data_IF_716308448221
#
_entry.id   IF_716308448221
#
_cell.length_a   1.000
_cell.length_b   1.000
_cell.length_c   1.000
_cell.angle_alpha   90.00
_cell.angle_beta   90.00
_cell.angle_gamma   90.00
#
_symmetry.space_group_name_H-M   'P 1'
#
loop_
_entity.id
_entity.type
_entity.pdbx_description
1 polymer ?
#
# COMPACT_ATOMS: atom_id res chain seq x y z
N UNK A 1 -7.12 -20.70 11.54
CA UNK A 1 -6.31 -20.92 12.01
C UNK A 1 -5.88 -20.63 13.28
N UNK A 2 -6.44 -19.68 14.18
CA UNK A 2 -6.32 -19.52 15.60
C UNK A 2 -6.78 -20.10 16.25
N UNK A 3 -8.12 -20.82 15.97
CA UNK A 3 -8.18 -21.87 17.07
C UNK A 3 -7.65 -23.01 17.07
N UNK A 4 -6.50 -23.67 16.29
CA UNK A 4 -5.93 -24.82 15.81
C UNK A 4 -4.49 -24.61 16.07
N UNK A 5 -4.45 -23.15 16.63
CA UNK A 5 -2.84 -23.19 17.23
C UNK A 5 -2.52 -23.29 18.49
N UNK A 6 -1.60 -23.94 19.16
CA UNK A 6 -1.31 -23.80 20.55
C UNK A 6 -0.39 -22.39 21.09
N UNK A 7 0.22 -21.53 20.09
CA UNK A 7 1.49 -20.66 20.46
C UNK A 7 0.74 -19.08 20.80
N UNK A 8 -0.82 -19.08 21.22
CA UNK A 8 -1.24 -18.09 21.45
C UNK A 8 -0.35 -17.76 23.14
N UNK A 9 -0.57 -16.57 24.04
CA UNK A 9 -0.31 -16.38 24.94
C UNK A 9 -1.64 -16.43 25.91
N UNK A 10 -2.26 -16.30 25.70
CA UNK A 10 -3.40 -17.42 26.44
C UNK A 10 -3.54 -18.75 26.58
N UNK A 11 -2.34 -19.38 25.53
CA UNK A 11 -2.23 -20.60 25.69
C UNK A 11 -0.43 -21.15 26.82
N UNK A 12 -0.08 -20.26 26.03
CA UNK A 12 1.90 -20.21 26.98
C UNK A 12 1.69 -19.63 27.97
N UNK A 13 0.94 -18.89 28.67
CA UNK A 13 0.89 -18.34 30.31
C UNK A 13 -0.41 -18.36 30.67
N UNK A 14 -0.72 -19.66 31.47
CA UNK A 14 -1.83 -20.02 32.19
C UNK A 14 -1.50 -19.08 33.49
N UNK A 15 -3.33 -18.80 33.73
CA UNK A 15 -3.68 -17.65 34.40
C UNK A 15 -3.11 -17.79 36.00
N UNK A 16 -2.10 -18.33 36.44
CA UNK A 16 -1.44 -18.81 37.71
C UNK A 16 -0.11 -18.47 37.73
N UNK A 17 0.71 -18.09 36.65
CA UNK A 17 1.82 -17.09 36.37
C UNK A 17 1.64 -16.02 35.86
N UNK A 18 1.34 -14.75 36.12
CA UNK A 18 1.63 -13.54 35.82
C UNK A 18 2.49 -12.78 35.04
N UNK A 19 3.39 -13.61 34.18
CA UNK A 19 4.72 -13.11 34.16
C UNK A 19 4.78 -12.00 33.11
N UNK A 20 5.23 -10.64 33.13
CA UNK A 20 5.09 -9.45 32.36
C UNK A 20 5.76 -9.88 30.78
N UNK A 21 4.77 -9.68 29.92
CA UNK A 21 4.89 -10.25 28.13
C UNK A 21 5.01 -8.58 27.56
N UNK A 22 6.35 -8.59 26.89
CA UNK A 22 6.34 -7.08 25.85
C UNK A 22 6.48 -7.81 24.94
N UNK A 23 5.91 -7.54 23.83
CA UNK A 23 6.17 -7.77 22.15
C UNK A 23 6.47 -6.83 21.38
N UNK A 24 7.94 -6.69 21.06
CA UNK A 24 8.18 -5.81 20.05
C UNK A 24 7.54 -6.29 18.81
N UNK A 25 6.96 -5.63 17.90
CA UNK A 25 6.24 -5.64 16.70
C UNK A 25 6.77 -5.59 15.44
N UNK A 26 6.95 -6.03 14.68
CA UNK A 26 7.36 -5.15 13.43
C UNK A 26 6.22 -5.56 12.12
N UNK A 27 5.33 -4.46 11.85
CA UNK A 27 4.30 -5.03 10.81
C UNK A 27 4.57 -4.94 9.60
N UNK A 28 3.92 -6.00 8.75
CA UNK A 28 4.17 -5.83 7.34
C UNK A 28 2.55 -6.05 6.94
N UNK A 29 1.96 -5.83 7.96
CA UNK A 29 -0.03 -5.63 7.57
C UNK A 29 -0.38 -4.13 7.74
N UNK A 30 -1.31 -4.16 6.48
CA UNK A 30 -2.20 -2.87 5.87
C UNK A 30 -3.12 -2.67 7.52
N UNK A 31 -2.21 -1.38 8.08
CA UNK A 31 -3.38 -0.88 9.48
C UNK A 31 -2.87 -1.39 10.47
N UNK A 32 -1.88 -1.78 10.60
CA UNK A 32 -1.24 -2.15 11.86
C UNK A 32 -1.98 -3.23 12.72
N UNK A 33 -2.89 -4.02 12.30
CA UNK A 33 -4.03 -5.06 13.09
C UNK A 33 -3.57 -6.06 13.57
N UNK A 34 -3.22 -5.76 15.06
CA UNK A 34 -2.28 -6.85 15.44
C UNK A 34 -2.99 -8.36 15.95
N UNK A 35 -4.41 -8.30 15.55
CA UNK A 35 -5.02 -10.08 15.71
C UNK A 35 -4.60 -10.76 14.38
N UNK A 36 -3.95 -10.18 13.45
CA UNK A 36 -3.74 -10.29 12.06
C UNK A 36 -2.34 -10.90 12.04
N UNK A 37 -1.47 -9.58 12.43
CA UNK A 37 0.10 -10.16 12.36
C UNK A 37 0.14 -11.84 13.33
N UNK A 38 1.17 -12.18 12.96
CA UNK A 38 1.07 -13.30 13.17
C UNK A 38 0.28 -14.33 13.82
N UNK A 39 -0.94 -13.93 13.91
CA UNK A 39 -2.04 -14.40 13.79
C UNK A 39 -2.50 -13.98 15.44
N UNK A 40 -1.55 -12.51 15.96
CA UNK A 40 -2.30 -12.05 17.13
C UNK A 40 -2.14 -13.28 17.92
N UNK A 41 -0.40 -13.92 18.59
CA UNK A 41 -0.27 -14.87 19.33
C UNK A 41 -0.52 -13.75 21.15
N UNK A 42 0.12 -12.56 20.93
CA UNK A 42 0.07 -11.49 22.05
C UNK A 42 -1.42 -11.06 22.64
N UNK A 43 -2.26 -11.36 21.60
CA UNK A 43 -3.69 -10.46 21.33
C UNK A 43 -5.26 -11.23 21.83
N UNK A 44 -5.83 -11.15 22.68
CA UNK A 44 -7.27 -11.84 22.64
C UNK A 44 -8.01 -12.16 21.39
N UNK A 45 -7.82 -13.66 21.19
CA UNK A 45 -8.81 -13.86 19.95
C UNK A 45 -10.42 -13.44 20.39
N UNK A 46 -10.76 -13.11 19.91
CA UNK A 46 -12.60 -12.63 19.96
C UNK A 46 -13.48 -13.84 19.28
N UNK A 47 -12.38 -14.30 18.32
CA UNK A 47 -13.75 -15.51 17.52
C UNK A 47 -14.29 -17.01 18.77
N UNK A 48 -15.24 -17.41 18.12
CA UNK A 48 -15.64 -18.56 18.97
C UNK A 48 -15.29 -20.05 17.71
N UNK A 49 -15.26 -21.31 18.42
CA UNK A 49 -15.15 -22.42 17.42
C UNK A 49 -16.48 -22.69 16.63
N UNK A 50 -17.84 -21.96 17.24
CA UNK A 50 -19.19 -21.97 16.63
C UNK A 50 -19.14 -21.11 15.39
N UNK A 51 -18.00 -19.86 15.13
CA UNK A 51 -17.93 -18.88 14.24
C UNK A 51 -17.03 -20.07 13.08
N UNK A 52 -16.11 -20.55 13.88
CA UNK A 52 -14.89 -21.44 13.09
C UNK A 52 -16.17 -22.67 12.06
N UNK A 53 -16.95 -23.17 13.28
CA UNK A 53 -17.94 -24.16 11.98
C UNK A 53 -18.92 -23.99 11.16
N UNK A 54 -19.32 -22.39 11.34
CA UNK A 54 -20.06 -21.57 10.20
C UNK A 54 -19.50 -21.30 9.24
N UNK A 55 -17.73 -20.75 9.44
CA UNK A 55 -17.28 -20.64 8.06
C UNK A 55 -17.09 -21.84 7.70
N UNK A 56 -16.95 -22.91 7.97
CA UNK A 56 -16.28 -24.40 7.45
C UNK A 56 -18.21 -24.38 6.52
N UNK A 57 -18.84 -24.54 6.61
CA UNK A 57 -19.79 -24.56 6.19
C UNK A 57 -20.62 -24.13 5.23
N UNK A 58 -20.17 -22.64 5.18
CA UNK A 58 -20.40 -21.41 4.22
C UNK A 58 -19.33 -21.43 2.91
N UNK A 59 -18.12 -22.51 3.15
CA UNK A 59 -17.16 -22.67 2.21
C UNK A 59 -17.61 -24.13 1.81
N UNK A 60 -18.29 -25.15 2.32
CA UNK A 60 -18.64 -26.16 1.89
C UNK A 60 -17.21 -27.50 1.98
N UNK A 61 -16.58 -27.19 3.34
CA UNK A 61 -15.93 -27.50 3.93
C UNK A 61 -15.90 -29.04 4.48
N UNK A 62 -16.59 -28.92 5.45
CA UNK A 62 -17.20 -29.70 6.36
C UNK A 62 -16.85 -31.48 6.22
N UNK A 63 -17.08 -31.64 5.71
CA UNK A 63 -16.83 -32.80 4.83
C UNK A 63 -15.39 -33.04 4.15
N UNK A 64 -14.48 -32.12 4.41
CA UNK A 64 -13.14 -32.20 3.95
C UNK A 64 -11.99 -32.25 5.10
N UNK A 65 -12.54 -31.48 6.70
CA UNK A 65 -11.76 -31.69 7.23
C UNK A 65 -11.44 -32.62 8.02
N UNK A 66 -10.57 -33.20 8.79
CA UNK A 66 -9.87 -34.18 9.56
C UNK A 66 -11.38 -34.37 11.19
N UNK A 67 -11.68 -35.37 10.90
CA UNK A 67 -12.80 -35.62 12.67
C UNK A 67 -12.18 -35.52 13.87
N UNK A 68 -10.98 -35.60 13.51
CA UNK A 68 -10.30 -35.02 14.94
C UNK A 68 -10.36 -32.97 15.44
N UNK A 69 -10.29 -32.94 14.27
CA UNK A 69 -10.79 -31.05 14.06
C UNK A 69 -11.92 -30.77 14.57
N UNK A 70 -12.99 -31.83 13.66
CA UNK A 70 -14.13 -31.54 13.94
C UNK A 70 -14.91 -31.91 15.46
N UNK A 71 -14.63 -32.68 16.22
CA UNK A 71 -14.74 -33.15 17.12
C UNK A 71 -14.42 -32.11 18.19
N UNK A 72 -12.94 -31.70 18.45
CA UNK A 72 -12.42 -30.62 18.99
C UNK A 72 -13.78 -29.30 18.90
N UNK A 73 -13.41 -28.90 18.09
CA UNK A 73 -14.75 -27.82 17.69
C UNK A 73 -16.11 -27.99 18.13
N UNK A 74 -16.57 -29.15 17.79
CA UNK A 74 -17.72 -29.12 18.72
C UNK A 74 -17.87 -29.64 20.14
N UNK A 75 -16.97 -30.00 20.37
CA UNK A 75 -16.75 -30.16 21.71
C UNK A 75 -16.31 -28.86 22.20
N UNK A 76 -15.72 -27.59 22.11
CA UNK A 76 -15.01 -26.88 22.93
C UNK A 76 -17.05 -25.61 22.70
N UNK A 77 -17.24 -26.04 21.17
CA UNK A 77 -18.58 -25.06 21.14
C UNK A 77 -19.69 -25.27 22.34
N UNK A 78 -19.23 -26.92 22.76
CA UNK A 78 -20.45 -26.88 23.81
C UNK A 78 -20.06 -26.51 25.19
N UNK A 79 -18.65 -26.57 25.25
CA UNK A 79 -17.94 -26.46 26.87
C UNK A 79 -18.17 -25.08 27.30
N UNK A 80 -18.23 -23.82 26.17
CA UNK A 80 -18.15 -22.77 25.97
C UNK A 80 -19.54 -22.05 26.05
N UNK A 81 -20.63 -22.77 25.77
CA UNK A 81 -22.05 -22.86 25.92
C UNK A 81 -22.44 -23.10 27.13
N UNK A 82 -21.57 -23.95 27.92
CA UNK A 82 -21.97 -24.54 29.56
C UNK A 82 -21.69 -23.28 29.93
N UNK A 83 -20.36 -22.31 29.49
CA UNK A 83 -19.56 -22.12 30.97
C UNK A 83 -20.42 -20.56 30.78
N UNK A 84 -20.95 -19.70 30.03
CA UNK A 84 -21.20 -18.27 29.82
C UNK A 84 -22.86 -18.43 29.84
N UNK A 85 -23.79 -19.48 29.47
CA UNK A 85 -25.07 -19.29 29.39
C UNK A 85 -25.34 -18.43 28.14
N UNK A 86 -24.27 -18.53 27.07
CA UNK A 86 -24.47 -17.99 25.64
C UNK A 86 -23.37 -18.55 24.80
N UNK A 87 -23.67 -18.59 23.62
CA UNK A 87 -22.91 -18.81 22.16
C UNK A 87 -22.11 -17.97 21.97
N UNK A 88 -21.99 -16.66 22.57
CA UNK A 88 -21.07 -15.37 22.16
C UNK A 88 -19.95 -15.44 23.23
N UNK A 89 -19.17 -16.31 23.68
CA UNK A 89 -17.95 -15.23 23.65
C UNK A 89 -17.22 -14.41 23.47
N UNK A 90 -17.54 -13.47 24.58
CA UNK A 90 -16.84 -12.22 24.36
C UNK A 90 -15.42 -12.67 24.68
N UNK A 91 -14.58 -13.16 24.40
CA UNK A 91 -13.47 -13.59 24.49
C UNK A 91 -12.36 -12.35 24.98
N UNK A 92 -12.12 -12.35 26.41
CA UNK A 92 -10.90 -12.21 26.80
C UNK A 92 -10.81 -10.34 26.91
N UNK A 93 -11.02 -9.80 28.32
CA UNK A 93 -10.73 -8.88 28.42
C UNK A 93 -9.22 -8.40 28.39
N UNK A 94 -8.51 -7.56 28.02
CA UNK A 94 -6.90 -7.44 27.68
C UNK A 94 -6.17 -8.23 28.53
N UNK A 95 -5.35 -8.73 28.30
CA UNK A 95 -4.29 -8.98 29.27
C UNK A 95 -3.40 -7.96 29.66
N UNK A 96 -3.82 -7.38 31.11
CA UNK A 96 -3.21 -6.67 31.53
C UNK A 96 -1.96 -6.42 31.75
N UNK A 97 -1.14 -8.13 31.50
CA UNK A 97 0.20 -7.73 31.79
C UNK A 97 1.15 -8.35 30.74
N UNK A 98 0.28 -7.86 29.41
CA UNK A 98 0.32 -8.16 27.95
C UNK A 98 0.81 -6.65 27.08
N UNK A 99 1.80 -6.42 26.75
CA UNK A 99 2.57 -4.95 26.36
C UNK A 99 2.16 -5.70 24.94
N UNK A 100 1.89 -5.00 24.09
CA UNK A 100 2.23 -5.04 22.78
C UNK A 100 2.27 -3.45 22.11
N UNK A 101 4.04 -3.70 21.57
CA UNK A 101 5.08 -1.93 21.22
C UNK A 101 5.03 -2.86 19.74
N UNK A 102 4.32 -1.56 18.91
CA UNK A 102 4.69 -1.57 17.01
C UNK A 102 5.87 -1.25 17.10
N UNK A 103 7.22 -1.60 16.48
CA UNK A 103 8.71 -0.80 16.47
C UNK A 103 9.18 -0.75 15.47
N UNK A 104 8.60 -1.27 14.14
CA UNK A 104 8.57 -0.97 12.67
C UNK A 104 7.06 -0.93 12.43
N UNK A 105 6.65 -0.34 11.14
CA UNK A 105 5.89 -0.50 10.40
C UNK A 105 5.93 0.71 9.30
N UNK A 106 5.03 0.69 8.06
CA UNK A 106 4.86 1.42 6.68
C UNK A 106 4.80 2.82 7.27
N UNK A 107 4.38 3.26 8.72
CA UNK A 107 4.16 4.82 8.73
C UNK A 107 5.09 5.34 9.44
N UNK A 108 6.20 4.41 10.34
CA UNK A 108 7.97 4.92 10.34
C UNK A 108 8.19 4.93 9.60
N UNK A 109 8.21 4.06 8.57
CA UNK A 109 9.22 3.74 7.31
C UNK A 109 9.01 5.27 6.93
N UNK A 110 7.39 5.55 6.22
CA UNK A 110 7.04 7.22 5.57
C UNK A 110 7.22 8.52 6.60
N UNK A 111 7.51 8.08 7.81
CA UNK A 111 7.82 9.32 8.54
C UNK A 111 9.41 9.86 8.09
N UNK A 112 9.89 8.48 8.24
CA UNK A 112 11.59 8.56 8.23
C UNK A 112 11.57 8.93 6.48
N UNK A 113 10.89 8.72 5.73
CA UNK A 113 11.45 9.18 3.63
C UNK A 113 10.75 10.60 4.02
N UNK A 114 9.58 11.51 4.57
CA UNK A 114 9.20 12.49 5.24
C UNK A 114 10.13 13.27 5.48
N UNK A 115 10.60 13.09 6.42
CA UNK A 115 11.89 14.08 6.82
C UNK A 115 13.25 13.88 6.28
N UNK A 116 13.42 12.83 5.77
CA UNK A 116 14.71 12.60 4.27
C UNK A 116 14.16 13.86 3.44
N UNK A 117 12.95 13.72 2.97
CA UNK A 117 12.64 14.68 1.61
C UNK A 117 12.31 16.20 2.20
N UNK A 118 11.96 16.71 3.52
CA UNK A 118 12.25 17.85 3.81
C UNK A 118 13.74 18.33 3.58
N UNK A 119 14.88 17.54 4.22
CA UNK A 119 16.35 17.46 4.49
C UNK A 119 16.63 17.75 3.11
N UNK A 120 16.09 17.28 1.83
CA UNK A 120 16.64 17.21 0.64
C UNK A 120 15.94 18.16 0.17
N UNK A 121 14.98 19.15 0.52
CA UNK A 121 14.59 20.89 -0.10
C UNK A 121 13.27 20.41 -0.66
N UNK A 122 12.67 19.34 -0.55
CA UNK A 122 11.27 18.99 -0.65
C UNK A 122 10.14 19.39 0.30
N UNK A 123 9.00 19.73 -0.27
CA UNK A 123 7.59 20.07 0.82
C UNK A 123 7.03 18.69 0.57
N UNK A 124 7.30 17.91 1.95
CA UNK A 124 6.66 16.46 1.59
C UNK A 124 5.19 16.76 2.23
N UNK A 125 4.44 15.50 1.90
CA UNK A 125 2.89 15.33 2.26
C UNK A 125 2.47 13.79 2.27
N UNK A 126 2.87 12.95 3.72
CA UNK A 126 1.91 11.90 3.46
C UNK A 126 0.45 11.87 3.07
N UNK A 127 0.56 11.20 2.63
CA UNK A 127 -1.12 10.93 2.06
C UNK A 127 -2.04 9.97 2.55
N UNK A 128 -1.42 8.83 2.52
CA UNK A 128 -2.08 7.09 3.11
C UNK A 128 -0.78 6.41 4.03
N UNK A 129 -0.78 5.51 4.49
CA UNK A 129 -0.37 4.47 4.68
C UNK A 129 -0.73 3.29 4.65
N UNK A 130 -1.79 3.13 4.37
CA UNK A 130 -2.93 2.27 4.14
C UNK A 130 -3.63 1.85 2.49
N UNK A 131 -2.88 2.29 1.67
CA UNK A 131 -3.00 2.23 0.15
C UNK A 131 -3.39 0.74 -0.13
N UNK A 132 -4.29 0.41 -0.83
CA UNK A 132 -4.17 -1.14 -1.28
C UNK A 132 -4.87 -0.51 -2.83
N UNK A 133 -5.03 -2.33 -3.38
CA UNK A 133 -6.40 -1.92 -4.80
C UNK A 133 -4.70 -2.86 -5.81
N UNK A 134 -5.69 -2.87 -7.19
CA UNK A 134 -4.56 -3.38 -8.26
C UNK A 134 -3.53 -2.11 -8.60
N UNK A 135 -2.26 -2.33 -8.61
CA UNK A 135 -1.40 -1.94 -8.97
C UNK A 135 -1.02 -0.97 -10.43
N UNK A 136 -1.60 -1.37 -11.41
CA UNK A 136 -1.90 -0.64 -12.49
C UNK A 136 -2.97 0.74 -12.02
N UNK A 137 -4.29 -0.13 -12.01
CA UNK A 137 -4.87 1.22 -11.56
C UNK A 137 -5.26 2.52 -10.72
N UNK A 138 -3.87 1.81 -9.40
CA UNK A 138 -3.29 2.60 -8.77
C UNK A 138 -2.12 3.39 -9.28
N UNK A 139 -1.40 3.14 -9.88
CA UNK A 139 -0.27 3.71 -11.25
C UNK A 139 -1.30 5.25 -11.73
N UNK A 140 -2.57 4.53 -12.65
CA UNK A 140 -3.18 5.41 -13.36
C UNK A 140 -3.12 6.69 -12.26
N UNK A 141 -4.18 6.21 -11.05
CA UNK A 141 -4.20 7.53 -10.30
C UNK A 141 -3.19 8.14 -9.72
N UNK A 142 -1.81 7.52 -9.71
CA UNK A 142 -0.87 8.34 -9.54
C UNK A 142 -0.56 9.17 -10.48
N UNK A 143 -0.96 9.17 -11.88
CA UNK A 143 -0.41 9.90 -13.44
C UNK A 143 -1.93 10.97 -13.03
N UNK A 144 -2.95 10.44 -12.83
CA UNK A 144 -3.95 11.74 -12.37
C UNK A 144 -3.87 12.92 -11.50
N UNK A 145 -3.21 12.24 -9.99
CA UNK A 145 -2.73 13.09 -8.90
C UNK A 145 -1.68 14.01 -9.37
N UNK A 146 -1.03 13.69 -10.52
CA UNK A 146 0.60 14.37 -11.02
C UNK A 146 -0.09 15.49 -11.47
N UNK A 147 -1.07 15.42 -12.40
CA UNK A 147 -1.95 16.72 -13.11
C UNK A 147 -2.84 17.60 -12.15
N UNK A 148 -3.44 17.12 -11.40
CA UNK A 148 -4.23 17.67 -10.58
C UNK A 148 -3.22 18.50 -9.67
N UNK A 149 -2.49 18.48 -9.24
CA UNK A 149 -1.11 18.48 -8.16
C UNK A 149 -0.30 19.90 -9.42
N UNK A 150 0.01 19.57 -10.42
CA UNK A 150 0.70 20.50 -11.49
C UNK A 150 -0.84 21.65 -11.87
N UNK A 151 -1.88 21.20 -11.66
CA UNK A 151 -2.75 22.54 -12.23
C UNK A 151 -2.89 22.89 -10.80
N UNK A 152 -2.38 22.93 -9.52
CA UNK A 152 -2.85 23.77 -8.56
C UNK A 152 -1.83 24.53 -7.97
N UNK A 153 -0.42 24.01 -9.19
CA UNK A 153 0.44 25.70 -8.73
C UNK A 153 0.14 26.75 -9.12
N UNK A 154 0.18 27.91 -8.56
CA UNK A 154 0.08 29.12 -8.43
C UNK A 154 -1.34 29.15 -8.67
N UNK A 155 -2.09 28.28 -8.28
CA UNK A 155 -3.96 28.69 -8.32
C UNK A 155 -3.88 29.97 -7.81
N UNK A 156 -4.51 31.33 -8.35
CA UNK A 156 -4.52 32.32 -7.97
C UNK A 156 -6.60 31.89 -7.70
N UNK A 157 -7.25 31.94 -6.47
CA UNK A 157 -8.46 31.65 -6.20
C UNK A 157 -9.66 32.13 -6.67
N UNK A 158 -9.38 33.31 -7.51
CA UNK A 158 -10.56 33.86 -7.93
C UNK A 158 -10.63 33.99 -9.59
N UNK A 159 -10.41 32.77 -9.95
CA UNK A 159 -10.51 32.44 -11.25
C UNK A 159 -11.57 30.73 -11.60
N UNK A 160 -12.57 30.94 -12.23
CA UNK A 160 -12.96 29.58 -11.86
C UNK A 160 -12.10 28.57 -12.40
N UNK A 161 -12.39 27.43 -11.93
CA UNK A 161 -12.02 26.02 -11.88
C UNK A 161 -12.50 25.48 -13.39
N UNK A 162 -11.52 25.26 -13.96
CA UNK A 162 -11.70 24.78 -15.86
C UNK A 162 -12.56 23.85 -15.60
N UNK A 163 -13.52 23.76 -16.61
CA UNK A 163 -14.35 22.31 -16.32
C UNK A 163 -13.47 20.98 -16.42
N UNK A 164 -12.23 20.95 -17.05
CA UNK A 164 -11.21 19.81 -17.19
C UNK A 164 -10.76 19.65 -15.67
N UNK A 165 -10.43 20.88 -14.71
CA UNK A 165 -10.18 20.48 -13.34
C UNK A 165 -11.03 20.28 -12.89
N UNK A 166 -12.56 20.46 -12.60
CA UNK A 166 -13.30 19.78 -12.27
C UNK A 166 -13.62 18.38 -12.17
N UNK A 167 -13.60 18.18 -13.12
CA UNK A 167 -13.66 16.64 -14.02
C UNK A 167 -12.82 15.96 -13.58
N UNK A 168 -11.77 16.33 -13.82
CA UNK A 168 -10.74 15.44 -12.65
C UNK A 168 -10.37 15.20 -11.08
N UNK A 169 -10.80 16.32 -10.95
CA UNK A 169 -10.97 16.13 -9.47
C UNK A 169 -12.39 15.25 -8.65
N UNK A 170 -13.40 14.79 -9.73
CA UNK A 170 -14.58 13.89 -9.33
C UNK A 170 -14.01 12.62 -9.86
N UNK A 171 -12.93 12.83 -10.99
CA UNK A 171 -12.41 11.45 -11.35
C UNK A 171 -11.49 11.07 -10.05
N UNK A 172 -10.72 11.51 -9.74
CA UNK A 172 -10.07 11.37 -8.57
C UNK A 172 -10.50 10.67 -7.20
N UNK A 173 -11.90 11.72 -7.49
CA UNK A 173 -12.88 10.83 -6.30
C UNK A 173 -13.39 9.83 -6.89
N UNK A 174 -14.36 9.70 -7.85
CA UNK A 174 -14.31 8.50 -8.15
C UNK A 174 -13.67 6.85 -7.93
N UNK A 175 -12.46 7.38 -8.08
CA UNK A 175 -11.76 5.79 -8.02
C UNK A 175 -11.15 6.23 -6.20
N UNK A 176 -11.40 6.67 -5.84
CA UNK A 176 -11.56 6.41 -3.80
C UNK A 176 -10.27 7.78 -3.64
N UNK A 177 -10.14 8.40 -4.19
CA UNK A 177 -9.21 9.72 -3.29
C UNK A 177 -9.92 10.54 -2.67
N UNK A 178 -10.00 10.52 -1.30
CA UNK A 178 -10.88 11.32 -0.71
C UNK A 178 -10.89 12.86 -1.00
N UNK A 179 -11.76 13.78 -1.26
CA UNK A 179 -12.11 15.14 -1.40
C UNK A 179 -11.14 16.03 -0.53
N UNK A 180 -11.41 15.30 1.17
CA UNK A 180 -10.22 15.90 1.90
C UNK A 180 -8.75 15.86 1.43
N UNK A 181 -7.90 14.80 1.00
CA UNK A 181 -6.84 14.60 0.28
C UNK A 181 -6.91 15.54 -0.87
N UNK A 182 -7.44 15.61 -1.33
CA UNK A 182 -6.93 16.36 -2.71
C UNK A 182 -7.10 17.86 -2.01
N UNK A 183 -7.81 18.12 -1.24
CA UNK A 183 -7.48 19.99 -0.67
C UNK A 183 -6.18 20.08 -0.09
N UNK A 184 -5.43 18.83 0.58
CA UNK A 184 -4.59 18.98 0.98
C UNK A 184 -2.99 19.26 0.13
N UNK A 185 -3.70 18.58 -0.99
CA UNK A 185 -2.56 18.13 -1.92
C UNK A 185 -2.27 19.90 -2.87
N UNK A 186 -3.94 20.16 -3.09
CA UNK A 186 -3.84 21.95 -3.47
C UNK A 186 -3.27 22.74 -2.70
N UNK A 187 -3.64 22.71 -0.96
CA UNK A 187 -3.08 23.86 -0.56
C UNK A 187 -1.37 23.79 -0.07
N UNK A 188 -0.38 22.55 -0.80
CA UNK A 188 0.29 22.37 -0.79
C UNK A 188 0.99 22.90 -2.33
N UNK A 189 0.54 22.43 -2.87
CA UNK A 189 0.98 22.74 -4.44
C UNK A 189 0.73 24.45 -4.58
N UNK A 190 -0.41 25.35 -4.17
CA UNK A 190 -0.45 26.66 -3.89
C UNK A 190 0.51 26.95 -3.06
N UNK A 191 1.26 26.77 -1.85
CA UNK A 191 2.44 26.94 -1.03
C UNK A 191 3.64 26.67 -1.36
N UNK A 192 4.31 25.79 -2.27
CA UNK A 192 5.24 25.48 -2.92
C UNK A 192 5.53 26.45 -3.66
N UNK A 193 4.68 26.97 -5.02
CA UNK A 193 4.43 27.57 -5.54
C UNK A 193 5.34 29.14 -5.04
N UNK A 194 5.00 29.13 -3.98
CA UNK A 194 4.98 30.91 -3.58
C UNK A 194 6.23 31.00 -2.95
N UNK A 195 6.70 29.77 -2.50
CA UNK A 195 8.19 29.47 -1.97
C UNK A 195 9.09 28.76 -2.79
N UNK A 196 8.84 28.69 -3.98
CA UNK A 196 9.59 28.17 -5.04
C UNK A 196 10.29 26.28 -4.93
N UNK A 197 9.26 25.79 -4.02
CA UNK A 197 10.29 24.15 -3.48
C UNK A 197 9.37 23.07 -5.14
N UNK A 198 9.98 22.00 -4.36
CA UNK A 198 9.02 20.82 -4.92
C UNK A 198 8.37 20.55 -4.08
N UNK A 199 7.62 19.59 -4.80
CA UNK A 199 6.96 18.83 -3.10
C UNK A 199 7.19 17.11 -3.53
N UNK A 200 7.33 16.18 -2.66
CA UNK A 200 7.03 15.18 -2.35
C UNK A 200 6.17 14.79 -1.95
N UNK A 201 5.29 14.07 -2.77
CA UNK A 201 4.06 13.19 -2.13
C UNK A 201 3.97 12.05 -2.19
N UNK A 202 4.18 11.44 -0.89
CA UNK A 202 3.99 9.88 -0.15
C UNK A 202 3.12 9.17 -0.09
N UNK A 203 3.31 8.28 0.00
CA UNK A 203 1.71 6.70 0.31
C UNK A 203 2.87 5.76 0.68
N UNK A 204 2.12 4.85 1.26
CA UNK A 204 2.41 3.41 1.72
C UNK A 204 1.84 2.74 1.85
N UNK A 205 1.29 1.32 2.00
CA UNK A 205 0.73 0.24 1.58
C UNK A 205 0.84 -1.42 0.86
N UNK A 206 0.34 -1.53 0.58
CA UNK A 206 0.18 -3.09 -0.30
C UNK A 206 -0.24 -3.31 -1.63
N UNK A 207 0.05 -3.15 -2.45
CA UNK A 207 -1.07 -3.69 -4.00
C UNK A 207 -0.85 -5.12 -4.52
N UNK A 208 -1.43 -5.08 -5.33
CA UNK A 208 -1.69 -6.57 -6.13
C UNK A 208 -1.56 -6.25 -7.56
N UNK A 209 -1.03 -7.99 -8.14
CA UNK A 209 -1.11 -7.26 -9.25
C UNK A 209 -1.87 -8.81 -9.65
N UNK A 210 -3.10 -8.63 -10.50
CA UNK A 210 -3.80 -9.80 -11.18
C UNK A 210 -2.57 -10.12 -12.58
N UNK A 211 -2.15 -11.26 -12.19
CA UNK A 211 -1.68 -11.54 -13.43
C UNK A 211 -2.50 -12.38 -14.39
N UNK A 212 -1.74 -12.07 -15.92
CA UNK A 212 -2.77 -12.31 -16.93
C UNK A 212 -1.88 -12.59 -18.09
N UNK A 213 -0.46 -12.25 -17.98
CA UNK A 213 0.78 -12.95 -19.06
C UNK A 213 1.17 -13.86 -18.22
N UNK A 214 3.11 -14.35 -18.95
CA UNK A 214 3.73 -15.01 -18.85
C UNK A 214 4.86 -14.10 -18.53
N UNK A 215 4.70 -12.95 -18.37
CA UNK A 215 5.92 -12.32 -17.98
C UNK A 215 6.44 -11.92 -16.84
N UNK A 216 7.54 -11.11 -16.47
CA UNK A 216 8.09 -10.79 -15.35
C UNK A 216 8.55 -9.86 -14.80
N UNK A 217 7.85 -9.51 -13.37
CA UNK A 217 7.49 -8.24 -13.13
C UNK A 217 7.06 -7.93 -11.66
N UNK A 218 6.59 -6.85 -10.85
CA UNK A 218 6.14 -6.52 -9.60
C UNK A 218 5.40 -5.29 -9.35
N UNK A 219 4.65 -5.74 -8.28
CA UNK A 219 3.08 -4.62 -7.87
C UNK A 219 3.99 -3.06 -8.32
N UNK A 220 4.91 -2.96 -7.80
CA UNK A 220 5.94 -1.53 -7.62
C UNK A 220 6.23 -1.34 -9.29
N UNK A 221 7.09 -2.09 -9.65
CA UNK A 221 7.39 -1.87 -11.35
C UNK A 221 6.39 -1.59 -12.36
N UNK A 222 4.68 -2.39 -11.96
CA UNK A 222 3.61 -2.29 -12.78
C UNK A 222 2.65 -0.66 -12.80
N UNK A 223 2.76 -0.32 -11.51
CA UNK A 223 2.43 0.67 -10.91
C UNK A 223 3.33 2.05 -11.30
N UNK A 224 4.38 2.16 -11.36
CA UNK A 224 5.55 2.84 -12.36
C UNK A 224 5.22 3.16 -13.56
N UNK A 225 5.15 2.00 -14.47
CA UNK A 225 4.91 1.78 -16.12
C UNK A 225 3.41 2.36 -16.30
N UNK A 226 2.13 2.16 -15.21
CA UNK A 226 0.70 2.61 -15.60
C UNK A 226 0.55 4.34 -15.07
N UNK A 227 1.43 4.31 -14.32
CA UNK A 227 1.60 5.91 -13.44
C UNK A 227 2.16 6.80 -15.01
N UNK A 228 3.37 5.86 -15.76
CA UNK A 228 3.79 6.90 -16.96
C UNK A 228 2.99 6.53 -18.16
N UNK A 229 2.22 5.57 -18.14
CA UNK A 229 1.56 6.12 -19.63
C UNK A 229 0.30 6.78 -19.49
N UNK A 230 -0.30 7.04 -17.72
CA UNK A 230 -1.51 8.18 -17.73
C UNK A 230 -0.83 9.43 -17.95
N UNK A 231 0.47 9.63 -17.56
CA UNK A 231 1.34 11.02 -17.37
C UNK A 231 1.02 11.56 -19.14
N UNK A 232 1.86 10.09 -20.10
CA UNK A 232 1.95 10.51 -21.61
C UNK A 232 0.73 10.71 -22.13
N UNK A 233 -0.19 10.34 -22.09
CA UNK A 233 -1.55 10.64 -22.39
C UNK A 233 -1.91 11.84 -22.03
N UNK A 234 -1.81 12.76 -20.84
CA UNK A 234 -1.79 13.77 -20.28
C UNK A 234 -1.30 14.66 -20.80
N UNK A 235 -0.03 14.35 -21.74
CA UNK A 235 1.20 15.11 -22.16
C UNK A 235 0.65 15.05 -23.72
N UNK A 236 0.33 15.04 -24.34
CA UNK A 236 -0.17 14.77 -25.86
C UNK A 236 -1.11 15.93 -25.92
N UNK A 237 -0.77 17.09 -26.86
CA UNK A 237 -1.12 18.01 -27.21
C UNK A 237 -0.73 19.62 -26.46
N UNK A 238 -0.16 20.58 -27.45
CA UNK A 238 0.87 21.75 -27.77
C UNK A 238 0.56 22.34 -26.45
N UNK A 239 -0.68 22.37 -25.64
CA UNK A 239 -1.10 22.75 -24.15
C UNK A 239 -0.62 21.92 -22.76
N UNK A 240 -0.46 21.03 -22.60
CA UNK A 240 0.08 20.14 -21.49
C UNK A 240 0.51 21.11 -20.30
N UNK A 241 -0.34 21.30 -19.21
CA UNK A 241 0.42 21.62 -18.26
C UNK A 241 1.22 21.46 -17.51
N UNK A 242 1.65 19.99 -17.77
CA UNK A 242 2.90 18.78 -17.29
C UNK A 242 4.02 19.32 -18.10
N UNK A 243 4.24 19.83 -19.35
CA UNK A 243 5.67 20.34 -19.85
C UNK A 243 6.03 21.43 -18.94
N UNK A 244 5.05 22.06 -18.22
CA UNK A 244 6.20 23.21 -17.10
C UNK A 244 6.13 22.22 -15.84
N UNK A 245 6.61 21.23 -15.54
CA UNK A 245 7.00 20.93 -14.43
C UNK A 245 7.71 19.44 -15.17
N UNK A 246 8.96 19.12 -13.61
CA UNK A 246 9.45 17.75 -13.43
C UNK A 246 8.80 17.06 -12.82
N UNK A 247 8.76 15.58 -13.06
CA UNK A 247 8.06 14.61 -12.40
C UNK A 247 8.83 13.71 -12.25
N UNK A 248 8.56 12.89 -11.16
CA UNK A 248 9.24 11.55 -11.02
C UNK A 248 7.90 11.04 -10.07
N UNK A 249 8.40 9.53 -10.61
CA UNK A 249 7.12 8.45 -9.51
C UNK A 249 8.00 7.94 -9.82
N UNK A 250 8.37 7.19 -7.91
CA UNK A 250 9.04 6.07 -7.57
C UNK A 250 7.89 4.69 -6.59
N UNK A 251 7.93 3.50 -7.05
CA UNK A 251 7.21 2.86 -6.18
C UNK A 251 8.51 1.94 -5.60
N UNK A 252 8.50 1.48 -4.40
CA UNK A 252 8.97 0.16 -4.54
C UNK A 252 8.74 -0.55 -2.82
N UNK A 253 9.14 -2.29 -2.82
CA UNK A 253 8.86 -2.71 -1.84
C UNK A 253 9.94 -2.77 -0.48
N UNK A 254 10.22 -2.68 0.59
CA UNK A 254 10.83 -2.06 1.56
C UNK A 254 11.70 -3.01 2.33
N UNK A 255 10.93 -4.67 1.48
CA UNK A 255 12.26 -5.93 1.58
C UNK A 255 13.04 -5.97 0.71
N UNK A 256 13.03 -5.04 -0.55
CA UNK A 256 14.18 -5.50 -1.65
C UNK A 256 13.42 -5.79 -2.24
N UNK A 257 12.60 -6.53 -2.92
CA UNK A 257 11.41 -7.16 -3.22
C UNK A 257 10.38 -7.05 -4.15
N UNK A 258 10.18 -7.24 -5.44
CA UNK A 258 9.43 -6.45 -6.09
C UNK A 258 8.60 -7.71 -7.08
N UNK A 259 7.69 -8.66 -6.82
CA UNK A 259 7.52 -9.99 -7.41
C UNK A 259 8.72 -11.20 -7.32
N UNK A 260 8.68 -11.87 -8.51
CA UNK A 260 9.98 -12.56 -8.62
C UNK A 260 11.29 -11.75 -9.46
N UNK A 261 11.03 -10.89 -9.09
CA UNK A 261 12.45 -9.71 -9.69
C UNK A 261 13.10 -9.65 -8.05
N UNK A 262 14.76 -9.63 -8.76
CA UNK A 262 16.15 -9.10 -8.02
C UNK A 262 15.69 -7.66 -7.60
N UNK A 263 14.51 -6.89 -7.77
CA UNK A 263 14.56 -5.42 -7.74
C UNK A 263 13.66 -5.02 -6.80
N UNK A 264 13.64 -3.87 -5.71
CA UNK A 264 12.75 -3.46 -5.13
C UNK A 264 11.19 -2.98 -5.63
N UNK A 265 11.80 -2.59 -6.64
CA UNK A 265 10.73 -1.62 -7.65
C UNK A 265 11.27 -1.10 -8.97
N UNK A 266 10.67 0.43 -8.82
CA UNK A 266 11.48 1.28 -10.31
C UNK A 266 11.01 2.74 -9.90
N UNK A 267 11.64 4.00 -10.65
CA UNK A 267 11.43 4.75 -10.22
C UNK A 267 11.95 5.33 -12.17
N UNK A 268 10.78 6.25 -12.44
CA UNK A 268 10.40 7.34 -13.97
C UNK A 268 10.36 8.13 -13.58
N UNK A 269 11.09 9.27 -14.96
CA UNK A 269 10.73 10.54 -14.93
C UNK A 269 9.03 10.80 -16.30
N UNK A 270 9.09 11.96 -16.76
CA UNK A 270 7.75 12.16 -17.40
C UNK A 270 8.46 11.64 -18.75
N UNK A 271 9.76 11.23 -19.51
CA UNK A 271 10.44 11.09 -20.39
C UNK A 271 10.32 9.52 -20.67
N UNK A 272 9.92 8.64 -19.75
CA UNK A 272 10.05 6.91 -20.19
C UNK A 272 9.23 6.69 -21.08
N UNK A 273 7.83 7.28 -21.36
CA UNK A 273 7.21 6.45 -22.58
C UNK A 273 7.71 6.83 -23.73
N UNK A 274 7.96 8.11 -23.67
CA UNK A 274 8.93 8.52 -24.89
C UNK A 274 10.34 7.35 -25.54
N UNK A 275 11.14 7.27 -24.33
CA UNK A 275 12.19 6.60 -24.56
C UNK A 275 11.64 5.28 -25.00
N UNK A 276 10.69 4.78 -24.24
CA UNK A 276 9.84 3.14 -25.13
C UNK A 276 10.26 3.04 -26.00
N UNK A 277 9.20 4.45 -26.96
CA UNK A 277 8.60 4.51 -28.11
C UNK A 277 10.28 5.01 -29.08
N UNK A 278 10.87 5.48 -28.61
CA UNK A 278 12.44 5.92 -29.62
C UNK A 278 13.15 4.66 -29.77
N UNK A 279 12.86 3.70 -28.73
CA UNK A 279 13.11 2.06 -28.38
C UNK A 279 12.40 0.92 -29.65
N UNK A 280 11.53 1.68 -29.95
CA UNK A 280 10.15 0.65 -30.61
C UNK A 280 9.51 -0.65 -29.68
N UNK A 281 9.51 0.35 -28.12
CA UNK A 281 9.04 -0.86 -27.15
C UNK A 281 7.55 -0.26 -26.72
N UNK A 282 6.32 -1.01 -26.96
CA UNK A 282 4.65 -0.81 -26.40
C UNK A 282 4.64 -1.00 -24.96
N UNK A 283 5.00 -0.19 -23.93
CA UNK A 283 5.05 0.11 -22.73
C UNK A 283 3.35 -0.41 -22.42
N UNK A 284 2.76 -0.48 -23.15
CA UNK A 284 0.87 -1.03 -22.63
C UNK A 284 1.54 -2.59 -22.79
N UNK A 285 1.79 -2.97 -24.25
CA UNK A 285 2.11 -4.10 -23.82
C UNK A 285 2.62 -4.77 -23.25
N UNK A 286 3.98 -4.43 -22.81
CA UNK A 286 4.56 -4.97 -21.42
C UNK A 286 3.62 -5.40 -20.64
N UNK A 287 2.78 -3.92 -19.99
CA UNK A 287 2.03 -4.07 -18.83
C UNK A 287 0.91 -5.06 -18.88
N UNK A 288 0.14 -5.32 -20.06
CA UNK A 288 -0.79 -6.11 -20.17
C UNK A 288 -0.28 -7.89 -20.17
N UNK A 289 1.20 -8.10 -20.39
CA UNK A 289 1.90 -9.49 -20.35
C UNK A 289 2.52 -9.12 -18.77
N UNK A 290 2.44 -8.73 -17.91
CA UNK A 290 2.87 -8.21 -16.52
C UNK A 290 4.59 -8.69 -16.81
N UNK A 291 5.15 -8.17 -17.39
CA UNK A 291 6.60 -8.11 -17.95
C UNK A 291 7.20 -6.92 -17.84
N UNK A 292 7.26 -6.17 -17.41
CA UNK A 292 7.71 -4.93 -16.53
C UNK A 292 8.76 -5.26 -16.61
N UNK A 293 9.20 -5.59 -15.40
CA UNK A 293 10.78 -6.46 -15.20
C UNK A 293 11.88 -6.32 -16.67
N UNK A 294 11.09 -6.79 -17.95
CA UNK A 294 12.43 -6.95 -18.56
C UNK A 294 11.98 -5.62 -20.25
N UNK A 295 10.83 -4.90 -19.47
CA UNK A 295 10.80 -4.04 -20.57
C UNK A 295 11.71 -2.73 -19.83
N UNK A 296 11.99 -2.47 -18.61
CA UNK A 296 13.09 -1.88 -17.43
C UNK A 296 14.55 -2.85 -18.00
N UNK A 297 14.82 -3.75 -18.17
CA UNK A 297 16.02 -4.41 -18.30
C UNK A 297 16.79 -4.15 -19.85
N UNK A 298 15.43 -3.49 -20.89
CA UNK A 298 15.84 -3.59 -22.45
C UNK A 298 15.68 -1.48 -22.30
N UNK A 299 15.19 -1.06 -21.60
CA UNK A 299 15.23 0.63 -21.85
C UNK A 299 15.74 0.90 -21.27
N UNK A 300 15.71 1.13 -19.49
CA UNK A 300 16.95 1.78 -19.04
C UNK A 300 16.63 0.95 -16.93
N UNK A 301 18.66 0.15 -17.05
CA UNK A 301 18.11 -0.50 -15.86
C UNK A 301 18.71 0.35 -14.62
N UNK A 302 19.19 1.61 -14.84
CA UNK A 302 19.20 2.77 -13.90
C UNK A 302 17.77 3.01 -13.63
N UNK A 303 16.52 3.05 -14.05
CA UNK A 303 14.85 3.10 -13.81
C UNK A 303 14.89 1.76 -12.72
N UNK A 304 15.51 0.82 -12.59
CA UNK A 304 15.24 -0.07 -11.40
C UNK A 304 15.93 -0.01 -10.10
N UNK A 305 15.24 -0.24 -8.91
CA UNK A 305 15.87 0.42 -7.68
C UNK A 305 16.17 -1.21 -7.10
N UNK A 306 17.46 -0.77 -7.04
CA UNK A 306 18.54 -2.24 -6.52
C UNK A 306 19.15 -1.91 -5.21
N UNK A 307 18.23 -2.14 -4.27
CA UNK A 307 19.03 -1.95 -2.62
C UNK A 307 19.28 -3.13 -1.74
N UNK A 308 18.59 -4.47 -2.52
CA UNK A 308 19.03 -5.92 -2.07
C UNK A 308 18.03 -6.47 -0.96
N UNK A 309 18.37 -7.44 -0.59
CA UNK A 309 17.55 -7.57 0.54
C UNK A 309 18.07 -6.74 2.22
N UNK A 310 16.98 -6.26 2.28
CA UNK A 310 16.90 -5.13 3.64
C UNK A 310 16.99 -5.78 4.87
N UNK A 311 16.32 -7.00 5.11
CA UNK A 311 16.47 -7.97 6.49
C UNK A 311 14.96 -7.16 7.13
N UNK A 312 14.54 -6.69 6.27
CA UNK A 312 12.91 -5.91 7.16
C UNK A 312 11.81 -6.34 6.06
N UNK A 313 10.47 -5.86 6.34
CA UNK A 313 9.54 -5.64 5.72
C UNK A 313 8.06 -4.88 6.72
N UNK A 314 8.04 -3.66 5.78
CA UNK A 314 6.95 -2.85 6.18
C UNK A 314 5.65 -2.46 5.03
N UNK A 315 6.24 -3.26 4.03
CA UNK A 315 5.08 -2.95 2.65
C UNK A 315 5.88 -1.99 1.50
N UNK A 316 5.24 -1.62 0.79
CA UNK A 316 5.48 -0.59 -0.17
C UNK A 316 5.52 0.88 0.75
N UNK A 317 6.26 1.65 -0.48
CA UNK A 317 6.55 3.18 -0.22
C UNK A 317 6.11 3.75 -1.76
N UNK A 318 6.05 4.54 -1.98
CA UNK A 318 5.81 5.14 -3.04
C UNK A 318 5.99 6.87 -2.93
N UNK A 319 6.80 7.13 -3.84
CA UNK A 319 7.24 8.95 -3.88
C UNK A 319 6.78 9.44 -5.50
N UNK A 320 6.20 10.67 -5.21
CA UNK A 320 5.56 11.26 -6.28
C UNK A 320 5.81 12.64 -6.20
N UNK A 321 7.23 12.93 -6.98
CA UNK A 321 7.65 14.38 -6.86
C UNK A 321 7.35 14.96 -8.22
N UNK A 322 6.84 16.65 -8.22
CA UNK A 322 6.66 17.62 -8.69
C UNK A 322 7.60 19.01 -8.62
N UNK A 323 7.82 19.22 -9.25
CA UNK A 323 9.08 20.54 -9.69
C UNK A 323 8.44 21.65 -10.70
N UNK A 324 8.32 22.33 -10.08
CA UNK A 324 7.49 23.51 -11.47
C UNK A 324 8.96 24.02 -12.09
N UNK A 325 8.94 24.10 -13.08
CA UNK A 325 10.30 24.22 -14.00
C UNK A 325 10.40 26.20 -13.97
N UNK A 326 9.43 26.82 -13.69
CA UNK A 326 9.39 28.67 -13.06
C UNK A 326 9.88 28.90 -12.38
#
# INVERSE_FOLDING_TARGET
>A
MYKLNLLTVSKLAPKERLTQVIALIVSDVIGDKLEIISSGPTVADKSTPQQCLMILKQLNLQDKIPESINTLLVRRTREITKSTGSVEYTGGTQWEHVHNVIVGNNKMALAAASMKAEQLGFLPIILSSVLDGEASKVGVMFGMLARYAALSFGYKVSNPKSSDYVQLELDLVSKGVPKKTLKKVVALAHHAYNIKKPICILTGGETTVQVKGSGKGGRNQEMVVACALEIDKQCQGDTSVLANFDLIFLSGGTDGIDGPTPVAGAVIDQTFIQKCNDNNMDALTYLRNNDTFNLFEKISEECLILIGHTGTNVMDIQALVIKSKK
#
